data_IF_657806300955
#
_entry.id   IF_657806300955
#
_cell.length_a   1.000
_cell.length_b   1.000
_cell.length_c   1.000
_cell.angle_alpha   90.00
_cell.angle_beta   90.00
_cell.angle_gamma   90.00
#
_symmetry.space_group_name_H-M   'P 1'
#
loop_
_entity.id
_entity.type
_entity.pdbx_description
1 polymer ?
#
# COMPACT_ATOMS: atom_id res chain seq x y z
N UNK A 1 20.44 -19.91 -8.23
CA UNK A 1 18.58 -19.91 -7.35
C UNK A 1 18.77 -18.46 -7.23
N UNK A 2 17.33 -18.45 -7.64
CA UNK A 2 16.77 -16.81 -6.41
C UNK A 2 16.84 -16.34 -5.07
N UNK A 3 17.50 -15.10 -4.85
CA UNK A 3 17.69 -15.27 -3.38
C UNK A 3 15.86 -15.27 -2.75
N UNK A 4 15.67 -15.60 -1.81
CA UNK A 4 14.33 -15.59 -1.09
C UNK A 4 13.99 -14.55 -0.38
N UNK A 5 12.91 -14.11 0.04
CA UNK A 5 12.60 -12.34 0.42
C UNK A 5 11.37 -12.95 1.68
N UNK A 6 11.99 -12.81 2.65
CA UNK A 6 10.27 -12.84 3.66
C UNK A 6 9.33 -11.80 3.61
N UNK A 7 8.18 -12.54 3.49
CA UNK A 7 7.23 -11.11 3.44
C UNK A 7 6.18 -11.53 4.43
N UNK A 8 5.93 -10.62 5.43
CA UNK A 8 4.61 -10.40 6.53
C UNK A 8 4.03 -9.22 6.31
N UNK A 9 2.97 -9.70 5.72
CA UNK A 9 1.50 -8.94 5.27
C UNK A 9 0.55 -9.17 6.45
N UNK A 10 -0.76 -8.68 6.11
CA UNK A 10 -1.96 -8.67 7.00
C UNK A 10 -2.81 -7.14 6.86
N UNK A 11 -4.04 -7.44 7.51
CA UNK A 11 -4.77 -5.69 7.69
C UNK A 11 -4.27 -5.21 8.27
N UNK A 12 -4.57 -4.13 8.89
CA UNK A 12 -3.86 -2.95 9.92
C UNK A 12 -4.49 -3.03 10.90
N UNK A 13 -3.60 -3.06 11.99
CA UNK A 13 -3.95 -3.64 13.41
C UNK A 13 -3.40 -4.96 13.37
N UNK A 14 -3.36 -5.20 12.74
CA UNK A 14 -3.05 -7.28 13.20
C UNK A 14 -1.45 -7.36 13.93
N UNK A 15 -0.68 -6.24 14.22
CA UNK A 15 0.57 -7.10 15.35
C UNK A 15 1.53 -7.36 14.47
N UNK A 16 1.64 -6.56 12.76
CA UNK A 16 3.19 -7.15 11.81
C UNK A 16 4.17 -6.89 12.54
N UNK A 17 3.92 -5.25 13.40
CA UNK A 17 5.60 -4.97 13.34
C UNK A 17 6.03 -5.20 14.48
N UNK A 18 5.21 -5.56 15.45
CA UNK A 18 5.73 -6.40 16.89
C UNK A 18 6.43 -7.93 16.31
N UNK A 19 5.79 -8.65 15.75
CA UNK A 19 6.04 -9.85 15.12
C UNK A 19 7.17 -9.73 14.05
N UNK A 20 8.00 -8.97 13.29
CA UNK A 20 8.58 -8.28 12.43
C UNK A 20 9.92 -7.70 13.38
N UNK A 21 10.10 -7.14 14.17
CA UNK A 21 10.83 -6.82 15.03
C UNK A 21 11.29 -8.05 15.73
N UNK A 22 10.35 -9.24 16.05
CA UNK A 22 10.95 -10.38 16.71
C UNK A 22 11.96 -11.09 15.79
N UNK A 23 11.28 -11.15 14.53
CA UNK A 23 11.84 -11.97 13.38
C UNK A 23 12.98 -11.56 12.88
N UNK A 24 13.08 -9.77 12.56
CA UNK A 24 14.15 -9.04 12.52
C UNK A 24 15.76 -9.19 13.51
N UNK A 25 15.23 -9.03 15.14
CA UNK A 25 16.53 -9.45 15.71
C UNK A 25 16.77 -10.66 15.78
N UNK A 26 15.38 -12.30 15.69
CA UNK A 26 15.64 -13.54 15.54
C UNK A 26 16.54 -13.84 14.63
N UNK A 27 16.87 -13.57 13.32
CA UNK A 27 17.18 -13.92 12.13
C UNK A 27 18.45 -12.73 11.29
N UNK A 28 18.50 -11.86 12.12
CA UNK A 28 19.06 -10.77 11.26
C UNK A 28 18.84 -10.54 10.07
N UNK A 29 17.24 -9.71 9.96
CA UNK A 29 16.68 -9.42 9.55
C UNK A 29 16.86 -7.63 9.56
N UNK A 30 16.73 -7.33 7.69
CA UNK A 30 16.64 -5.67 7.97
C UNK A 30 14.89 -5.83 7.32
N UNK A 31 14.42 -4.64 7.53
CA UNK A 31 13.01 -4.67 7.36
C UNK A 31 13.09 -3.55 6.09
N UNK A 32 11.67 -4.23 5.27
CA UNK A 32 11.75 -3.30 3.88
C UNK A 32 10.05 -2.97 3.81
N UNK A 33 10.18 -1.76 4.34
CA UNK A 33 8.66 -1.46 4.00
C UNK A 33 7.73 -1.17 3.45
N UNK A 34 6.49 -1.69 3.36
CA UNK A 34 5.55 -1.94 2.32
C UNK A 34 4.73 -1.71 2.37
N UNK A 35 4.75 -0.11 2.70
CA UNK A 35 3.45 0.44 2.80
C UNK A 35 3.18 1.67 2.32
N UNK A 36 2.25 2.13 1.65
CA UNK A 36 2.10 3.22 0.67
C UNK A 36 2.35 4.66 1.29
N UNK A 37 1.93 4.16 2.53
CA UNK A 37 1.37 5.56 2.91
C UNK A 37 3.28 5.87 4.10
N UNK A 38 3.22 5.34 5.12
CA UNK A 38 4.87 4.97 5.80
C UNK A 38 6.27 5.88 4.60
N UNK A 39 6.24 5.58 3.31
CA UNK A 39 7.04 6.51 2.93
C UNK A 39 6.86 7.51 2.78
N UNK A 40 6.24 8.47 2.86
CA UNK A 40 6.14 9.43 3.14
C UNK A 40 6.53 10.60 4.35
N UNK A 41 7.85 11.79 4.31
CA UNK A 41 8.08 12.12 5.06
C UNK A 41 6.94 13.20 6.08
N UNK A 42 6.91 13.35 7.80
CA UNK A 42 6.51 13.91 8.39
C UNK A 42 5.06 13.50 8.44
N UNK A 43 4.74 11.88 8.27
CA UNK A 43 3.29 11.56 8.12
C UNK A 43 3.66 10.48 9.12
N UNK A 44 3.76 10.41 10.34
CA UNK A 44 4.11 9.29 11.50
C UNK A 44 2.95 9.05 12.07
N UNK A 45 2.10 9.56 12.79
CA UNK A 45 0.76 9.61 13.32
C UNK A 45 0.15 8.61 12.53
N UNK A 46 -0.60 9.19 11.53
CA UNK A 46 -1.68 8.71 11.13
C UNK A 46 -1.42 7.80 9.86
N UNK A 47 -0.27 7.33 9.30
CA UNK A 47 0.29 5.78 9.11
C UNK A 47 0.67 4.74 9.94
N UNK A 48 0.48 5.15 11.52
CA UNK A 48 1.22 4.20 12.32
C UNK A 48 2.86 3.91 11.83
N UNK A 49 3.50 4.48 11.46
CA UNK A 49 5.05 4.51 11.25
C UNK A 49 5.84 4.28 12.38
N UNK A 50 6.40 3.33 12.06
CA UNK A 50 7.79 2.80 13.57
C UNK A 50 8.57 3.90 14.07
N UNK A 51 8.00 3.77 15.31
CA UNK A 51 8.00 4.91 16.51
C UNK A 51 10.08 4.66 16.32
N UNK A 52 10.88 5.79 17.14
CA UNK A 52 11.75 6.06 17.41
C UNK A 52 12.80 4.50 17.81
N UNK A 53 11.99 4.22 19.31
CA UNK A 53 12.39 2.93 19.84
C UNK A 53 12.43 1.67 18.60
N UNK A 54 11.11 1.28 18.34
CA UNK A 54 10.86 0.64 17.00
C UNK A 54 12.00 0.35 16.15
N UNK A 55 12.42 1.27 15.35
CA UNK A 55 13.59 1.87 14.76
C UNK A 55 14.98 1.24 15.22
N UNK A 56 14.98 1.43 16.81
CA UNK A 56 16.50 1.13 17.34
C UNK A 56 16.77 -0.13 17.28
N UNK A 57 15.38 -1.40 17.16
CA UNK A 57 15.33 -2.64 17.42
C UNK A 57 15.83 -3.11 16.04
N UNK A 58 15.73 -2.59 15.08
CA UNK A 58 15.78 -3.41 13.79
C UNK A 58 16.15 -1.87 12.55
N UNK A 59 16.48 -2.12 11.74
CA UNK A 59 16.94 -1.55 10.38
C UNK A 59 15.83 -1.32 9.34
N UNK A 60 15.26 -0.16 9.05
CA UNK A 60 14.44 0.20 8.58
C UNK A 60 14.71 1.16 7.39
N UNK A 61 14.09 0.46 6.31
CA UNK A 61 14.10 0.48 4.77
C UNK A 61 12.70 1.29 4.09
N UNK A 62 12.73 2.43 3.11
CA UNK A 62 11.56 2.48 2.96
C UNK A 62 10.19 3.39 3.59
N UNK A 63 11.39 3.57 4.55
CA UNK A 63 10.11 4.83 5.24
C UNK A 63 10.93 6.20 5.22
N UNK A 64 9.92 6.97 5.10
CA UNK A 64 10.59 8.72 4.90
C UNK A 64 11.32 8.51 3.84
N UNK A 65 10.92 8.38 2.34
CA UNK A 65 11.40 8.28 1.06
C UNK A 65 11.10 9.03 0.50
N UNK A 66 10.19 9.57 0.36
CA UNK A 66 9.22 10.71 -0.80
C UNK A 66 8.79 11.92 0.61
N UNK A 67 8.67 13.39 -0.69
CA UNK A 67 7.93 14.36 0.14
C UNK A 67 6.59 13.77 0.06
N UNK A 68 5.39 14.49 0.74
CA UNK A 68 4.22 14.39 0.99
C UNK A 68 3.55 15.06 -0.55
N UNK A 69 4.26 16.39 -0.96
CA UNK A 69 4.21 16.67 -2.41
C UNK A 69 4.62 15.97 -3.04
N UNK A 70 5.36 14.64 -3.39
CA UNK A 70 6.01 14.25 -4.18
C UNK A 70 4.71 12.88 -5.02
N UNK A 71 4.47 12.54 -6.46
CA UNK A 71 4.04 11.62 -6.63
C UNK A 71 4.73 10.43 -6.74
N UNK A 72 4.53 9.89 -5.40
CA UNK A 72 5.08 8.47 -5.71
C UNK A 72 4.45 7.44 -6.14
N UNK A 73 4.85 6.61 -7.21
CA UNK A 73 4.48 6.05 -8.37
C UNK A 73 4.86 4.05 -7.62
N UNK A 74 3.92 3.16 -8.30
CA UNK A 74 4.29 1.68 -7.79
C UNK A 74 5.87 1.40 -8.74
N UNK A 75 5.82 1.54 -9.85
CA UNK A 75 7.14 1.57 -9.99
C UNK A 75 8.26 2.06 -9.81
N UNK A 76 8.19 3.05 -8.91
CA UNK A 76 9.25 3.87 -8.13
C UNK A 76 9.65 3.18 -6.76
N UNK A 77 8.78 2.51 -6.57
CA UNK A 77 8.37 1.45 -5.51
C UNK A 77 9.04 0.22 -5.21
N UNK A 78 8.88 -0.32 -6.57
CA UNK A 78 9.75 -1.74 -7.16
C UNK A 78 10.76 -1.34 -7.43
N UNK A 79 11.41 -0.41 -7.99
CA UNK A 79 12.90 -0.22 -8.27
C UNK A 79 13.82 0.14 -7.21
N UNK A 80 12.81 0.72 -5.95
CA UNK A 80 13.85 1.45 -4.78
C UNK A 80 13.99 -0.25 -3.48
N UNK A 81 12.62 -0.49 -4.23
CA UNK A 81 12.78 -1.94 -2.82
C UNK A 81 13.58 -2.77 -3.20
N UNK A 82 13.45 -3.04 -4.80
CA UNK A 82 14.59 -4.29 -4.89
C UNK A 82 16.04 -3.58 -4.96
N UNK A 83 16.60 -2.38 -5.09
CA UNK A 83 17.90 -1.76 -4.56
C UNK A 83 17.56 -2.03 -3.43
N UNK A 84 17.06 -1.60 -2.34
CA UNK A 84 16.95 -2.28 -1.08
C UNK A 84 17.46 -3.47 -0.70
N UNK A 85 16.69 -4.86 -1.36
CA UNK A 85 16.50 -5.94 -1.19
C UNK A 85 18.15 -6.37 -1.48
N UNK A 86 18.56 -6.30 -2.36
CA UNK A 86 20.04 -6.15 -3.29
C UNK A 86 21.07 -5.66 -1.82
N UNK A 87 21.05 -5.13 -1.61
CA UNK A 87 21.93 -4.25 -0.83
C UNK A 87 21.89 -4.92 0.75
N UNK A 88 21.14 -5.25 1.14
CA UNK A 88 20.13 -5.89 2.42
C UNK A 88 21.88 -7.56 1.87
N UNK A 89 20.77 -8.22 1.13
CA UNK A 89 21.54 -9.66 0.45
C UNK A 89 22.75 -9.48 0.43
N UNK A 90 23.42 -8.46 -0.63
CA UNK A 90 24.59 -8.47 0.01
C UNK A 90 25.89 -7.91 0.66
N UNK A 91 25.02 -7.47 1.76
CA UNK A 91 25.56 -7.53 3.54
C UNK A 91 25.67 -8.96 4.10
N UNK A 92 25.14 -9.65 3.90
CA UNK A 92 25.02 -10.95 4.34
C UNK A 92 23.32 -11.10 5.24
N UNK A 93 22.42 -10.02 4.95
CA UNK A 93 21.45 -9.82 5.50
C UNK A 93 20.44 -10.57 4.84
N UNK A 94 19.05 -10.78 5.95
CA UNK A 94 17.93 -11.06 5.46
C UNK A 94 17.05 -10.15 4.52
N UNK A 95 16.09 -9.99 4.37
CA UNK A 95 15.50 -9.19 3.61
C UNK A 95 14.28 -9.27 3.97
N UNK A 96 12.88 -8.43 5.15
CA UNK A 96 11.83 -9.27 5.79
C UNK A 96 10.91 -7.92 5.18
N UNK A 97 10.08 -7.96 3.73
CA UNK A 97 9.35 -7.22 3.73
C UNK A 97 8.51 -7.15 4.40
N UNK A 98 7.82 -5.98 4.93
CA UNK A 98 7.03 -5.54 6.29
C UNK A 98 5.79 -4.85 5.50
N UNK A 99 4.35 -4.86 5.42
CA UNK A 99 3.04 -4.29 4.96
C UNK A 99 2.01 -4.64 4.65
N UNK A 100 0.62 -3.57 4.74
CA UNK A 100 -0.50 -3.79 4.22
C UNK A 100 -0.82 -3.64 2.38
N UNK A 101 -0.17 -3.15 1.55
CA UNK A 101 -0.27 -2.25 0.25
C UNK A 101 0.15 -4.00 -0.50
N UNK A 102 -1.35 -4.90 -1.03
CA UNK A 102 -0.60 -5.60 -1.57
C UNK A 102 -0.98 -5.21 -3.28
N UNK A 103 -0.29 -4.16 -3.94
CA UNK A 103 -0.28 -3.29 -5.32
C UNK A 103 1.36 -3.52 -5.19
N UNK A 104 1.95 -3.09 -3.81
CA UNK A 104 3.42 -3.17 -3.55
C UNK A 104 4.31 -4.72 -3.96
N UNK A 105 3.59 -5.53 -2.94
CA UNK A 105 3.65 -6.94 -3.28
C UNK A 105 3.86 -7.58 -4.38
N UNK A 106 2.71 -7.50 -5.10
CA UNK A 106 1.96 -7.91 -6.57
C UNK A 106 3.25 -7.25 -7.57
N UNK A 107 3.72 -6.08 -7.76
CA UNK A 107 4.84 -5.67 -8.40
C UNK A 107 6.17 -5.98 -8.19
N UNK A 108 6.54 -6.19 -6.94
CA UNK A 108 7.52 -7.04 -6.88
C UNK A 108 7.89 -8.72 -7.35
N UNK A 109 6.37 -9.75 -7.17
CA UNK A 109 6.49 -10.69 -7.50
C UNK A 109 6.08 -10.97 -9.18
N UNK A 110 5.36 -10.25 -9.66
CA UNK A 110 4.95 -9.83 -10.97
C UNK A 110 5.19 -8.56 -11.30
N UNK A 111 6.61 -8.43 -11.87
CA UNK A 111 7.18 -6.91 -12.63
C UNK A 111 5.45 -6.39 -13.59
N UNK A 112 5.35 -5.37 -13.55
CA UNK A 112 3.89 -5.24 -14.13
C UNK A 112 4.69 -4.29 -15.08
N UNK A 113 4.25 -4.89 -16.51
CA UNK A 113 4.61 -4.15 -17.57
C UNK A 113 3.17 -3.07 -17.07
N UNK A 114 3.96 -2.13 -16.34
CA UNK A 114 3.37 -0.36 -16.56
C UNK A 114 4.01 -0.09 -17.82
N UNK A 115 2.97 -0.43 -18.92
CA UNK A 115 3.05 0.50 -20.12
C UNK A 115 3.94 1.64 -20.63
N UNK A 116 4.69 1.09 -21.23
CA UNK A 116 5.96 2.39 -21.40
C UNK A 116 5.31 3.47 -21.95
N UNK A 117 3.84 4.20 -21.23
CA UNK A 117 3.42 5.27 -21.51
C UNK A 117 3.61 5.79 -19.58
N UNK A 118 4.80 6.94 -19.63
CA UNK A 118 4.58 7.60 -18.17
C UNK A 118 3.39 8.62 -18.13
N UNK A 119 3.14 8.92 -16.87
CA UNK A 119 1.85 9.18 -16.64
C UNK A 119 1.78 10.72 -17.63
N UNK A 120 0.23 11.34 -17.84
CA UNK A 120 0.37 12.32 -17.94
C UNK A 120 -0.96 12.60 -17.17
N UNK A 121 -0.47 14.03 -16.81
CA UNK A 121 -1.20 14.74 -15.66
C UNK A 121 -2.74 15.28 -16.99
N UNK A 122 -2.06 15.91 -17.66
CA UNK A 122 -3.35 16.67 -18.21
C UNK A 122 -4.29 15.61 -19.21
N UNK A 123 -3.97 14.70 -19.57
CA UNK A 123 -5.03 13.76 -20.08
C UNK A 123 -5.74 13.27 -18.78
N UNK A 124 -4.98 12.78 -17.98
CA UNK A 124 -5.99 12.66 -16.75
C UNK A 124 -7.24 13.57 -16.27
N UNK A 125 -7.06 14.92 -16.32
CA UNK A 125 -7.17 15.68 -15.71
C UNK A 125 -8.46 16.17 -16.67
N UNK A 126 -8.54 15.84 -17.85
CA UNK A 126 -9.52 16.26 -18.44
C UNK A 126 -10.84 14.61 -18.97
N UNK A 127 -9.97 13.99 -18.80
CA UNK A 127 -10.82 12.32 -18.38
C UNK A 127 -11.55 12.60 -17.04
N UNK A 128 -10.62 13.02 -16.02
CA UNK A 128 -11.71 13.28 -15.01
C UNK A 128 -13.04 14.64 -15.24
N UNK A 129 -12.87 15.33 -15.75
CA UNK A 129 -13.54 16.00 -15.97
C UNK A 129 -15.01 15.89 -16.53
N UNK A 130 -14.46 14.49 -17.75
CA UNK A 130 -15.92 13.95 -18.06
C UNK A 130 -16.24 13.10 -17.39
N UNK A 131 -15.86 12.20 -16.78
CA UNK A 131 -16.18 11.31 -15.72
C UNK A 131 -17.16 12.01 -14.60
N UNK A 132 -16.78 13.12 -14.39
CA UNK A 132 -17.40 14.07 -12.99
C UNK A 132 -18.46 14.90 -13.57
N UNK A 133 -18.70 14.81 -14.69
CA UNK A 133 -20.29 15.30 -15.51
C UNK A 133 -21.61 13.94 -15.27
N UNK A 134 -22.66 14.60 -15.21
CA UNK A 134 -24.13 13.96 -15.42
C UNK A 134 -23.55 12.66 -16.31
N UNK A 135 -23.96 11.29 -16.74
CA UNK A 135 -23.40 10.66 -17.54
C UNK A 135 -21.86 10.00 -17.80
N UNK A 136 -21.04 11.21 -17.19
CA UNK A 136 -19.76 10.94 -17.71
C UNK A 136 -18.95 9.50 -17.26
N UNK A 137 -19.54 8.72 -16.38
CA UNK A 137 -18.90 7.44 -16.06
C UNK A 137 -18.65 6.78 -17.57
N UNK A 138 -20.82 6.45 -17.76
CA UNK A 138 -21.09 5.76 -19.02
C UNK A 138 -20.25 6.26 -19.84
N UNK A 139 -20.22 6.97 -20.18
CA UNK A 139 -19.65 8.10 -21.42
C UNK A 139 -17.85 7.30 -21.58
N UNK A 140 -17.05 7.80 -20.64
CA UNK A 140 -15.59 6.89 -20.66
C UNK A 140 -15.65 5.39 -20.66
N UNK A 141 -17.06 4.92 -20.09
CA UNK A 141 -16.65 3.45 -20.25
C UNK A 141 -17.01 3.18 -21.39
N UNK A 142 -17.79 3.53 -22.53
CA UNK A 142 -18.09 3.48 -24.01
C UNK A 142 -16.74 4.07 -24.88
N UNK A 143 -15.88 5.06 -24.53
CA UNK A 143 -14.88 5.26 -25.09
C UNK A 143 -14.14 4.15 -24.93
N UNK A 144 -13.84 3.52 -23.69
CA UNK A 144 -12.79 2.30 -23.65
C UNK A 144 -13.55 1.31 -24.35
N UNK A 145 -14.61 1.17 -24.37
CA UNK A 145 -14.99 0.18 -24.79
C UNK A 145 -15.10 0.07 -26.77
N UNK A 146 -15.15 1.08 -27.07
CA UNK A 146 -14.46 1.59 -28.91
C UNK A 146 -13.60 1.54 -28.64
N UNK A 147 -12.46 1.63 -27.89
CA UNK A 147 -10.69 1.18 -28.14
C UNK A 147 -9.88 0.07 -27.87
N UNK A 148 -10.82 -0.15 -26.50
CA UNK A 148 -10.11 -2.06 -25.85
C UNK A 148 -11.57 -2.27 -25.43
N UNK A 149 -12.32 -3.36 -26.11
CA UNK A 149 -13.57 -3.79 -25.72
C UNK A 149 -12.73 -5.27 -24.55
N UNK A 150 -11.63 -5.73 -24.85
CA UNK A 150 -11.58 -6.66 -23.77
C UNK A 150 -10.89 -6.07 -22.44
N UNK A 151 -10.96 -4.91 -22.41
CA UNK A 151 -9.91 -4.06 -21.03
C UNK A 151 -11.33 -3.47 -20.36
N UNK A 152 -12.45 -3.22 -21.39
CA UNK A 152 -13.99 -2.77 -21.03
C UNK A 152 -14.80 -3.03 -20.27
N UNK A 153 -14.53 -4.82 -20.43
CA UNK A 153 -15.46 -5.70 -20.39
C UNK A 153 -15.15 -6.57 -18.90
N UNK A 154 -13.11 -6.42 -18.41
CA UNK A 154 -13.18 -6.47 -17.35
C UNK A 154 -12.97 -5.40 -16.46
N UNK A 155 -13.35 -4.47 -16.65
CA UNK A 155 -14.02 -3.35 -15.78
C UNK A 155 -15.00 -2.66 -15.74
N UNK A 156 -15.50 -2.61 -14.10
CA UNK A 156 -16.57 -1.82 -13.89
C UNK A 156 -16.79 0.04 -14.25
N UNK A 157 -17.70 0.30 -14.48
CA UNK A 157 -17.84 1.88 -15.32
C UNK A 157 -17.56 2.83 -13.83
N UNK A 158 -17.86 1.98 -12.87
CA UNK A 158 -17.18 2.54 -11.64
C UNK A 158 -15.92 2.73 -10.75
N UNK A 159 -14.99 1.92 -11.63
CA UNK A 159 -13.67 1.86 -11.55
C UNK A 159 -13.28 2.98 -12.50
N UNK A 160 -13.70 4.30 -12.15
CA UNK A 160 -13.16 5.41 -12.84
C UNK A 160 -11.66 5.67 -13.01
N UNK A 161 -11.04 5.14 -11.94
CA UNK A 161 -9.21 4.97 -12.16
C UNK A 161 -8.93 4.49 -12.96
N UNK A 162 -8.97 3.11 -13.15
CA UNK A 162 -8.70 2.10 -14.29
C UNK A 162 -9.00 2.32 -15.66
N UNK A 163 -10.47 2.65 -15.90
CA UNK A 163 -11.05 3.35 -17.22
C UNK A 163 -10.44 4.36 -17.60
N UNK A 164 -9.86 5.41 -16.71
CA UNK A 164 -8.82 6.75 -17.10
C UNK A 164 -7.55 5.88 -17.34
N UNK A 165 -6.89 5.44 -16.48
CA UNK A 165 -5.26 4.75 -17.00
C UNK A 165 -5.58 3.76 -18.14
N UNK A 166 -6.57 3.36 -18.65
CA UNK A 166 -6.57 2.71 -19.89
C UNK A 166 -6.85 3.58 -20.89
N UNK A 167 -7.63 4.67 -21.16
CA UNK A 167 -7.64 5.70 -21.89
C UNK A 167 -6.30 6.26 -22.24
N UNK A 168 -6.02 6.81 -21.13
CA UNK A 168 -4.36 7.46 -20.95
C UNK A 168 -3.58 6.84 -21.54
N UNK A 169 -3.41 5.34 -21.71
CA UNK A 169 -2.13 5.12 -22.22
C UNK A 169 -2.86 4.47 -23.67
N UNK A 170 -3.92 4.28 -24.21
CA UNK A 170 -4.53 4.45 -25.38
C UNK A 170 -3.91 5.78 -26.09
N UNK A 171 -4.19 6.59 -25.62
CA UNK A 171 -3.58 7.90 -26.11
C UNK A 171 -2.47 8.34 -26.06
N UNK A 172 -1.29 7.68 -25.70
CA UNK A 172 -0.13 8.37 -24.96
C UNK A 172 0.60 6.78 -26.45
N UNK A 173 0.42 5.93 -26.27
CA UNK A 173 1.01 4.62 -27.23
C UNK A 173 0.46 4.72 -28.35
N UNK A 174 -1.48 4.90 -28.48
CA UNK A 174 -2.19 4.10 -30.17
C UNK A 174 -2.16 2.81 -29.54
N UNK A 175 -1.83 2.45 -28.71
CA UNK A 175 -2.41 1.01 -28.83
C UNK A 175 -3.43 0.46 -27.31
N UNK A 176 -4.15 0.18 -27.67
CA UNK A 176 -5.24 -0.53 -26.14
C UNK A 176 -4.36 -1.48 -24.93
N UNK A 177 -4.52 -1.14 -23.78
CA UNK A 177 -3.87 -1.10 -22.76
C UNK A 177 -4.05 -2.91 -22.77
N UNK A 178 -5.14 -3.89 -22.97
CA UNK A 178 -4.89 -5.41 -23.25
C UNK A 178 -3.78 -5.72 -23.88
N UNK A 179 -3.69 -4.65 -24.81
CA UNK A 179 -2.72 -5.56 -26.19
C UNK A 179 -1.39 -4.54 -25.88
N UNK A 180 -1.21 -3.87 -24.40
CA UNK A 180 0.56 -3.49 -24.74
C UNK A 180 1.43 -4.61 -24.01
N UNK A 181 2.72 -4.44 -23.98
CA UNK A 181 3.70 -6.11 -23.99
C UNK A 181 3.51 -6.02 -22.91
N UNK A 182 3.16 -7.17 -22.14
CA UNK A 182 3.30 -7.95 -20.96
C UNK A 182 4.66 -8.25 -20.97
N UNK A 183 5.95 -7.39 -20.56
CA UNK A 183 6.61 -7.96 -20.15
C UNK A 183 6.61 -8.49 -18.63
N UNK A 184 6.77 -9.77 -19.08
CA UNK A 184 6.95 -10.74 -18.17
C UNK A 184 8.15 -10.69 -18.10
N UNK A 185 8.88 -10.23 -16.78
CA UNK A 185 10.40 -10.30 -16.71
C UNK A 185 9.91 -11.20 -15.13
N UNK A 186 10.48 -12.28 -15.08
CA UNK A 186 10.77 -13.09 -13.79
C UNK A 186 11.05 -12.37 -12.56
N UNK A 187 10.60 -12.02 -11.81
CA UNK A 187 10.59 -11.48 -10.92
C UNK A 187 12.03 -12.14 -10.16
N UNK A 188 13.08 -10.74 -9.52
CA UNK A 188 14.26 -10.36 -9.05
C UNK A 188 14.90 -11.26 -8.60
N UNK A 189 13.94 -11.50 -7.49
CA UNK A 189 13.70 -12.25 -5.97
C UNK A 189 12.57 -13.82 -6.21
N UNK A 190 13.03 -14.31 -5.13
CA UNK A 190 11.89 -15.15 -4.72
C UNK A 190 10.91 -14.80 -3.42
N UNK A 191 9.88 -14.93 -2.89
CA UNK A 191 9.17 -14.36 -2.02
C UNK A 191 8.22 -15.36 -1.48
N UNK A 192 8.69 -15.68 0.21
CA UNK A 192 7.57 -16.81 1.13
C UNK A 192 6.70 -15.59 1.70
N UNK A 193 6.02 -15.56 1.60
CA UNK A 193 4.39 -15.07 2.07
C UNK A 193 3.94 -15.12 2.91
N UNK A 194 3.59 -14.89 4.19
CA UNK A 194 2.84 -15.04 5.27
C UNK A 194 2.08 -13.75 5.37
N UNK A 195 0.26 -13.95 5.65
CA UNK A 195 -0.48 -12.88 5.94
C UNK A 195 -1.08 -13.22 7.67
N UNK A 196 -0.78 -12.09 8.76
CA UNK A 196 -1.73 -12.54 9.58
C UNK A 196 -2.84 -11.95 9.38
N UNK A 197 -4.23 -12.66 9.85
CA UNK A 197 -5.87 -13.28 10.69
C UNK A 197 -5.77 -12.87 11.78
N UNK A 198 -6.84 -12.53 12.01
CA UNK A 198 -7.50 -12.69 13.46
C UNK A 198 -8.90 -12.77 13.11
N UNK A 199 -10.21 -12.77 14.10
CA UNK A 199 -11.34 -12.68 14.37
C UNK A 199 -12.10 -11.30 14.32
N UNK A 200 -13.19 -10.96 13.46
CA UNK A 200 -12.75 -9.57 12.82
C UNK A 200 -13.66 -8.20 13.71
N UNK A 201 -14.25 -9.06 14.52
CA UNK A 201 -14.36 -8.34 16.17
C UNK A 201 -13.32 -7.68 16.65
N UNK A 202 -12.46 -8.67 17.00
CA UNK A 202 -11.36 -8.47 17.91
C UNK A 202 -10.32 -7.72 16.75
N UNK A 203 -10.36 -7.51 15.23
CA UNK A 203 -9.44 -6.34 14.72
C UNK A 203 -10.28 -5.52 14.40
N UNK A 204 -11.72 -4.89 14.68
CA UNK A 204 -12.34 -4.12 14.59
C UNK A 204 -11.97 -2.88 15.73
N UNK A 205 -12.19 -3.74 17.25
CA UNK A 205 -11.48 -3.32 18.53
C UNK A 205 -10.67 -3.05 18.13
N UNK A 206 -9.25 -3.53 18.05
CA UNK A 206 -7.70 -2.79 17.43
C UNK A 206 -7.35 -1.75 16.84
N UNK A 207 -8.61 -1.67 16.02
CA UNK A 207 -8.15 -0.84 14.61
C UNK A 207 -8.93 0.47 15.72
N UNK A 208 -10.07 0.14 16.24
CA UNK A 208 -10.77 1.80 17.42
C UNK A 208 -9.79 2.12 18.37
N UNK A 209 -9.52 1.52 19.05
CA UNK A 209 -8.32 1.56 20.21
C UNK A 209 -6.87 2.38 19.54
N UNK A 210 -6.66 1.69 18.50
CA UNK A 210 -5.25 2.72 17.62
C UNK A 210 -5.81 3.60 17.47
N UNK A 211 -6.74 4.23 16.87
CA UNK A 211 -7.47 5.42 16.22
C UNK A 211 -7.69 6.47 17.59
N UNK A 212 -8.29 5.75 18.50
CA UNK A 212 -8.15 6.30 19.88
C UNK A 212 -6.71 6.97 20.29
N UNK A 213 -5.52 6.09 20.03
CA UNK A 213 -4.68 6.44 20.24
C UNK A 213 -3.67 7.61 19.34
N UNK A 214 -4.02 7.56 18.18
CA UNK A 214 -3.65 7.83 17.34
C UNK A 214 -3.67 9.74 17.75
N UNK A 215 -5.26 9.63 18.39
CA UNK A 215 -5.91 10.96 18.38
C UNK A 215 -4.89 11.97 19.62
N UNK A 216 -4.89 10.90 20.62
CA UNK A 216 -3.79 11.27 21.81
C UNK A 216 -2.76 11.98 21.30
N UNK A 217 -1.87 11.04 20.34
CA UNK A 217 -0.55 11.38 19.86
C UNK A 217 -0.48 12.45 19.13
N UNK A 218 -1.73 12.71 18.90
CA UNK A 218 -1.61 14.38 18.03
C UNK A 218 -1.91 14.42 16.70
N UNK A 219 -2.53 13.67 15.77
CA UNK A 219 -2.75 13.02 14.77
C UNK A 219 -3.54 14.30 14.01
N UNK A 220 -4.29 15.51 14.87
CA UNK A 220 -5.39 15.95 14.47
C UNK A 220 -4.14 17.57 13.92
N UNK A 221 -3.27 17.47 15.20
CA UNK A 221 -2.03 18.90 15.18
C UNK A 221 -1.12 18.23 13.54
N UNK A 222 -0.72 16.78 13.48
CA UNK A 222 0.32 16.48 12.51
C UNK A 222 -0.61 16.99 10.90
N UNK A 223 -1.80 16.83 10.93
CA UNK A 223 -2.73 17.23 9.59
C UNK A 223 -2.47 18.82 9.56
N UNK A 224 -3.02 19.40 10.66
CA UNK A 224 -2.65 20.87 10.82
C UNK A 224 -1.24 21.17 10.33
N UNK A 225 -0.54 20.48 10.72
CA UNK A 225 1.17 20.75 10.52
C UNK A 225 1.74 21.17 9.35
N UNK A 226 1.22 19.72 8.30
CA UNK A 226 1.22 19.35 7.06
C UNK A 226 0.61 20.70 6.15
N UNK A 227 -0.73 20.59 6.56
CA UNK A 227 -1.12 21.74 5.60
C UNK A 227 -0.76 23.36 5.56
N UNK A 228 -0.47 23.23 7.00
CA UNK A 228 -0.01 24.92 7.69
C UNK A 228 1.38 25.00 6.63
N UNK A 229 2.21 23.74 6.65
CA UNK A 229 3.31 23.59 5.63
C UNK A 229 3.42 23.76 4.05
N UNK A 230 2.46 23.72 3.66
CA UNK A 230 2.36 24.29 1.89
C UNK A 230 1.97 22.77 1.39
N UNK A 231 1.63 21.90 2.06
CA UNK A 231 1.31 20.16 2.07
C UNK A 231 -0.46 20.53 1.22
N UNK A 232 -0.73 20.37 0.09
CA UNK A 232 -2.04 20.56 -0.92
C UNK A 232 -2.67 19.66 -0.54
N UNK A 233 -3.88 20.02 -0.08
CA UNK A 233 -5.39 19.10 0.46
C UNK A 233 -5.44 17.87 -0.32
N UNK A 234 -5.34 18.33 -1.59
CA UNK A 234 -5.56 16.97 -2.72
C UNK A 234 -4.49 16.05 -2.95
N UNK A 235 -3.19 16.79 -2.55
CA UNK A 235 -1.55 15.74 -2.35
C UNK A 235 -2.20 14.26 -2.71
N UNK A 236 -1.42 13.31 -3.03
CA UNK A 236 -1.55 12.28 -3.05
C UNK A 236 -1.68 11.43 -1.76
N UNK A 237 -0.47 12.25 -0.91
CA UNK A 237 -0.39 11.73 -0.06
C UNK A 237 -1.36 11.90 1.33
N UNK A 238 -2.22 13.20 1.11
CA UNK A 238 -3.26 13.33 1.98
C UNK A 238 -4.56 12.89 1.52
N UNK A 239 -5.04 11.86 0.78
CA UNK A 239 -5.89 11.07 0.32
C UNK A 239 -5.44 9.62 1.15
N UNK A 240 -4.47 9.40 2.08
CA UNK A 240 -4.07 8.86 3.24
C UNK A 240 -5.61 8.50 4.33
N UNK A 241 -5.97 7.31 4.24
CA UNK A 241 -7.27 7.07 5.48
C UNK A 241 -6.16 7.74 6.58
N UNK A 242 -6.92 8.68 7.56
CA UNK A 242 -6.23 9.14 8.65
C UNK A 242 -6.20 10.84 8.26
N UNK A 243 -5.46 11.01 7.29
CA UNK A 243 -5.24 12.46 6.96
C UNK A 243 -6.74 12.96 6.29
N UNK A 244 -7.07 12.29 5.23
CA UNK A 244 -8.18 12.90 4.81
C UNK A 244 -9.43 12.97 5.12
N UNK A 245 -9.75 11.83 6.20
CA UNK A 245 -10.76 12.16 7.14
C UNK A 245 -10.37 13.24 8.33
N UNK A 246 -9.18 13.67 8.59
CA UNK A 246 -8.91 15.03 9.23
C UNK A 246 -8.58 15.87 8.95
N UNK A 247 -8.40 16.48 7.38
CA UNK A 247 -8.65 17.64 7.01
C UNK A 247 -9.30 18.54 6.82
N UNK A 248 -11.01 18.28 6.92
CA UNK A 248 -12.19 19.12 6.82
C UNK A 248 -12.08 19.54 8.31
N UNK A 249 -11.73 18.68 9.34
CA UNK A 249 -11.95 19.08 10.90
C UNK A 249 -10.70 20.01 11.18
N UNK A 250 -9.50 19.61 10.45
CA UNK A 250 -8.40 21.01 10.64
C UNK A 250 -8.80 21.99 9.63
N UNK A 251 -9.52 22.17 8.89
CA UNK A 251 -9.94 23.59 8.02
C UNK A 251 -11.31 23.66 8.69
N UNK A 252 -11.76 23.78 9.69
CA UNK A 252 -13.14 24.14 10.59
C UNK A 252 -14.43 23.92 9.77
N UNK A 253 -14.44 22.72 8.86
CA UNK A 253 -15.44 22.44 8.39
C UNK A 253 -16.48 21.10 8.54
N UNK A 254 -16.19 20.03 9.78
CA UNK A 254 -16.86 19.43 10.08
C UNK A 254 -15.95 19.18 11.94
N UNK A 255 -17.13 18.88 12.73
CA UNK A 255 -16.54 17.91 14.10
C UNK A 255 -15.19 17.20 14.29
N UNK A 256 -14.79 17.13 15.23
CA UNK A 256 -14.30 16.40 15.31
C UNK A 256 -14.98 14.51 15.63
N UNK A 257 -15.63 14.41 16.21
CA UNK A 257 -16.51 13.44 16.18
C UNK A 257 -16.89 12.86 15.22
N UNK A 258 -17.43 13.73 13.73
CA UNK A 258 -17.64 13.69 12.38
C UNK A 258 -16.38 12.60 11.69
N UNK A 259 -15.33 13.64 12.36
CA UNK A 259 -14.13 13.27 11.44
C UNK A 259 -13.48 11.99 11.93
N UNK A 260 -13.67 11.34 12.96
CA UNK A 260 -13.11 10.18 14.14
C UNK A 260 -14.27 9.32 13.75
N UNK A 261 -15.46 9.15 12.86
CA UNK A 261 -16.31 8.46 12.98
C UNK A 261 -16.22 7.98 11.51
N UNK A 262 -15.90 8.77 10.82
CA UNK A 262 -15.66 8.72 9.47
C UNK A 262 -13.95 7.87 8.93
N UNK A 263 -13.17 8.32 9.93
CA UNK A 263 -12.11 7.57 10.09
C UNK A 263 -11.89 5.85 10.87
N UNK A 264 -12.75 5.98 11.76
CA UNK A 264 -12.58 4.31 12.13
C UNK A 264 -13.80 3.81 11.15
N UNK A 265 -14.58 3.97 10.25
CA UNK A 265 -15.35 3.27 9.36
C UNK A 265 -14.46 3.05 7.64
N UNK A 266 -14.07 4.06 7.82
CA UNK A 266 -12.99 3.69 6.46
C UNK A 266 -11.80 2.92 6.28
N UNK A 267 -11.16 3.06 7.83
CA UNK A 267 -10.03 2.17 8.34
C UNK A 267 -10.67 0.49 8.76
N UNK A 268 -11.87 0.09 9.22
CA UNK A 268 -12.58 -0.65 9.04
C UNK A 268 -12.50 -1.63 7.38
N UNK A 269 -13.33 -0.30 6.32
CA UNK A 269 -13.03 -0.90 5.28
C UNK A 269 -11.71 -1.26 4.59
N UNK A 270 -10.76 -0.43 5.09
CA UNK A 270 -9.51 -0.78 4.57
C UNK A 270 -9.30 -2.09 4.70
N UNK A 271 -9.52 -2.43 6.08
CA UNK A 271 -8.46 -4.07 6.72
C UNK A 271 -9.33 -4.87 6.22
N UNK A 272 -10.88 -4.80 5.46
CA UNK A 272 -10.96 -5.48 5.02
C UNK A 272 -10.95 -5.86 3.24
N UNK A 273 -10.98 -4.72 2.72
CA UNK A 273 -10.02 -4.60 1.54
C UNK A 273 -8.34 -5.56 1.51
N UNK A 274 -7.42 -5.12 2.72
CA UNK A 274 -6.54 -5.48 2.16
C UNK A 274 -7.05 -7.07 2.21
N UNK A 275 -7.49 -7.93 3.53
CA UNK A 275 -7.67 -9.44 3.57
C UNK A 275 -8.42 -9.84 2.14
N UNK A 276 -9.32 -9.22 1.72
CA UNK A 276 -10.09 -9.68 0.41
C UNK A 276 -9.08 -9.52 -0.72
N UNK A 277 -7.97 -8.82 -1.09
CA UNK A 277 -6.67 -8.66 -1.49
C UNK A 277 -5.77 -9.97 -1.43
N UNK A 278 -5.50 -10.04 -0.14
CA UNK A 278 -4.37 -11.23 0.08
C UNK A 278 -4.87 -12.43 -0.34
N UNK A 279 -6.47 -12.47 -0.22
CA UNK A 279 -7.03 -14.02 -0.43
C UNK A 279 -7.14 -14.02 -2.08
N UNK A 280 -6.66 -13.15 -2.81
CA UNK A 280 -6.65 -13.84 -4.61
C UNK A 280 -5.10 -14.07 -4.85
N UNK A 281 -4.09 -13.98 -3.43
CA UNK A 281 -2.47 -14.14 -3.57
C UNK A 281 -2.48 -15.83 -3.36
N UNK A 282 -1.94 -16.56 -4.62
CA UNK A 282 -1.35 -18.06 -4.33
C UNK A 282 -0.36 -17.85 -3.32
N UNK A 283 0.24 -19.20 -2.86
CA UNK A 283 1.12 -19.32 -2.16
C UNK A 283 1.17 -18.62 -1.02
N UNK A 284 0.07 -18.42 0.04
CA UNK A 284 0.87 -17.39 0.93
C UNK A 284 -0.11 -18.38 2.20
N UNK A 285 1.18 -18.16 3.36
CA UNK A 285 0.57 -19.07 4.63
C UNK A 285 -0.11 -17.76 5.16
N UNK A 286 -1.24 -18.35 6.18
CA UNK A 286 -2.04 -17.65 6.68
C UNK A 286 -1.55 -18.08 8.30
N UNK A 287 -1.10 -17.27 9.03
CA UNK A 287 -1.41 -16.75 10.55
C UNK A 287 -2.20 -16.51 11.31
N UNK A 288 -3.00 -16.98 12.41
CA UNK A 288 -3.81 -16.14 13.01
C UNK A 288 -3.01 -15.41 13.95
N UNK A 289 -3.19 -14.30 14.32
CA UNK A 289 -2.24 -13.25 15.09
C UNK A 289 -2.34 -13.64 16.64
N UNK A 290 -3.55 -14.29 17.03
CA UNK A 290 -3.64 -14.32 18.76
C UNK A 290 -3.46 -15.73 18.92
N UNK A 291 -3.13 -16.66 18.33
CA UNK A 291 -2.53 -18.10 18.47
C UNK A 291 -1.25 -17.90 19.64
N UNK A 292 -0.90 -18.90 20.68
CA UNK A 292 0.25 -18.45 21.52
C UNK A 292 1.49 -19.06 20.80
N UNK A 293 1.69 -19.75 19.56
CA UNK A 293 2.48 -20.13 18.27
C UNK A 293 2.67 -19.79 16.89
N UNK A 294 1.88 -18.39 17.18
CA UNK A 294 2.04 -17.70 15.98
C UNK A 294 3.31 -17.30 15.04
N UNK A 295 4.45 -16.76 15.82
CA UNK A 295 5.52 -16.19 15.89
C UNK A 295 6.36 -17.69 15.49
N UNK A 296 6.68 -18.88 16.49
CA UNK A 296 6.92 -20.41 15.66
C UNK A 296 6.42 -20.67 13.99
N UNK A 297 5.04 -20.62 13.81
CA UNK A 297 4.60 -21.13 12.78
C UNK A 297 5.51 -20.10 11.61
N UNK A 298 5.17 -19.11 12.13
CA UNK A 298 6.09 -17.72 11.07
C UNK A 298 7.63 -18.14 10.53
N UNK A 299 7.93 -18.72 12.19
CA UNK A 299 9.73 -18.84 11.87
C UNK A 299 10.14 -19.69 11.38
N UNK A 300 9.19 -20.97 11.33
CA UNK A 300 9.32 -22.31 10.40
C UNK A 300 9.04 -22.17 9.45
N UNK A 301 7.87 -21.56 8.77
CA UNK A 301 7.49 -21.79 7.60
C UNK A 301 9.13 -20.53 6.49
N UNK A 302 9.28 -19.54 7.04
CA UNK A 302 10.30 -18.81 6.69
C UNK A 302 11.85 -19.68 6.52
N UNK A 303 12.10 -20.39 7.58
CA UNK A 303 13.14 -20.60 7.45
C UNK A 303 13.39 -21.96 6.52
N UNK A 304 11.74 -23.06 6.31
CA UNK A 304 12.17 -24.06 5.62
C UNK A 304 11.84 -23.55 3.74
N UNK A 305 11.22 -22.36 3.95
CA UNK A 305 11.22 -21.79 2.38
C UNK A 305 12.69 -21.26 1.89
N UNK A 306 13.47 -21.24 2.63
CA UNK A 306 14.80 -20.59 2.05
C UNK A 306 15.82 -22.11 1.92
N UNK A 307 15.65 -22.97 2.33
CA UNK A 307 15.65 -24.80 1.82
C UNK A 307 15.56 -25.24 0.65
N UNK A 308 14.23 -24.65 -0.39
CA UNK A 308 13.63 -25.34 -1.60
C UNK A 308 14.93 -24.07 -2.65
#
# INVERSE_FOLDING_TARGET
>A
MKETCWVLTGPTASGKTALSLRLARTHDCEIVCMDSMQIYRGMDIGTAKPTADERAQAVHHMVDVADPTEDFSVARYQEMAESCIADIQARGHRALLVGGTGLYLRALRQPMAMGEAAADESIRQELRQIADAPGGKEQLHQQLAAVDPDTAQRLHLNDVRRVIRALEVYRLTGRPFSQQPQIKTDSRFSYCVASLTMPRDILYARIEQRIDQMLTDGLAEEVSRLLKSGVPRDAKAMKAIGYKEMIPYALGETTLDEAVYALKLNTRHYAKRQLTWMRREEDVLWVDALEPDAYDKLEAYYTQGEAK
#
